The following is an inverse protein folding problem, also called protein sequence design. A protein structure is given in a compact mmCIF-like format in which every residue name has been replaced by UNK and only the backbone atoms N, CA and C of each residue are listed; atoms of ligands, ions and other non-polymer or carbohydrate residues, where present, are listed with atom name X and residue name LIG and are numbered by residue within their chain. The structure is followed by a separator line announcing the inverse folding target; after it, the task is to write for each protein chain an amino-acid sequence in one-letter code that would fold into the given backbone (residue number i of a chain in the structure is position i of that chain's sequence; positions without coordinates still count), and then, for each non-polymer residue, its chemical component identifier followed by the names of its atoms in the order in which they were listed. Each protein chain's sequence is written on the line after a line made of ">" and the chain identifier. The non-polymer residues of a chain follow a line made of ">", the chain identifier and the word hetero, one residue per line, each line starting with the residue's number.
data_IF_364649683364
#
_entry.id   IF_364649683364
#
_cell.length_a   1.000
_cell.length_b   1.000
_cell.length_c   1.000
_cell.angle_alpha   90.00
_cell.angle_beta   90.00
_cell.angle_gamma   90.00
#
_symmetry.space_group_name_H-M   'P 1'
#
loop_
_entity.id
_entity.type
_entity.pdbx_description
1 polymer ?
#
# COMPACT_ATOMS: atom_id res chain seq x y z
N UNK A 1 31.62 -16.36 57.20
CA UNK A 1 30.16 -16.47 56.25
C UNK A 1 30.51 -14.99 55.06
N UNK A 2 30.77 -16.37 53.53
CA UNK A 2 30.88 -14.41 52.67
C UNK A 2 29.96 -14.78 52.01
N UNK A 3 28.84 -13.58 51.96
CA UNK A 3 28.19 -13.43 51.41
C UNK A 3 28.32 -13.42 49.54
N UNK A 4 27.94 -13.81 48.69
CA UNK A 4 27.82 -14.01 47.23
C UNK A 4 26.47 -13.34 46.98
N UNK A 5 27.15 -11.59 46.38
CA UNK A 5 25.79 -10.76 45.43
C UNK A 5 26.06 -11.62 43.81
N UNK A 6 24.73 -12.40 43.63
CA UNK A 6 24.37 -12.53 42.64
C UNK A 6 23.96 -11.15 41.37
N UNK A 7 24.85 -11.10 40.51
CA UNK A 7 24.44 -9.86 39.70
C UNK A 7 23.92 -10.56 38.48
N UNK A 8 22.53 -10.09 38.81
CA UNK A 8 21.18 -10.73 37.43
C UNK A 8 21.56 -8.84 36.16
N UNK A 9 22.77 -10.28 35.31
CA UNK A 9 22.41 -9.31 33.91
C UNK A 9 21.47 -9.12 33.43
N UNK A 10 20.34 -7.99 33.44
CA UNK A 10 19.29 -8.15 32.48
C UNK A 10 20.06 -7.67 31.21
N UNK A 11 20.05 -8.49 30.20
CA UNK A 11 20.21 -8.82 28.81
C UNK A 11 19.07 -8.22 27.85
N UNK A 12 18.61 -7.10 28.21
CA UNK A 12 17.25 -6.54 27.31
C UNK A 12 17.90 -6.86 25.89
N UNK A 13 17.65 -7.47 24.88
CA UNK A 13 17.56 -7.51 23.84
C UNK A 13 16.93 -6.58 23.14
N UNK A 14 18.32 -5.77 22.38
CA UNK A 14 17.51 -4.92 21.58
C UNK A 14 17.05 -5.69 20.50
N UNK A 15 15.31 -5.96 20.25
CA UNK A 15 15.22 -6.46 18.80
C UNK A 15 15.30 -5.12 18.03
N UNK A 16 16.28 -4.93 17.11
CA UNK A 16 16.78 -4.49 16.35
C UNK A 16 15.61 -4.44 15.38
N UNK A 17 15.53 -3.18 14.95
CA UNK A 17 14.27 -2.59 13.85
C UNK A 17 15.66 -2.75 12.84
N UNK A 18 15.27 -4.14 12.13
CA UNK A 18 16.26 -4.33 10.95
C UNK A 18 15.43 -4.58 9.15
N UNK A 19 14.35 -4.09 9.64
CA UNK A 19 13.35 -3.39 8.60
C UNK A 19 13.45 -2.15 7.94
N UNK A 20 14.65 -1.26 8.46
CA UNK A 20 14.89 0.04 7.68
C UNK A 20 15.84 -0.05 6.51
N UNK A 21 15.83 -0.92 5.51
CA UNK A 21 17.18 -0.38 4.38
C UNK A 21 16.51 -0.40 3.61
N UNK A 22 15.80 0.22 2.83
CA UNK A 22 14.92 -0.25 1.59
C UNK A 22 13.58 0.29 1.32
N UNK A 23 12.92 1.29 2.03
CA UNK A 23 11.49 1.76 2.22
C UNK A 23 11.62 2.97 1.12
N UNK A 24 10.88 3.15 0.38
CA UNK A 24 10.51 4.09 -0.05
C UNK A 24 9.16 4.51 0.41
N UNK A 25 9.34 6.01 0.49
CA UNK A 25 8.36 7.01 1.05
C UNK A 25 6.90 7.40 -0.51
N UNK A 26 5.75 7.22 -0.04
CA UNK A 26 4.70 7.19 -0.79
C UNK A 26 3.83 8.34 -0.26
N UNK A 27 3.80 8.95 -1.23
CA UNK A 27 2.10 9.67 -0.98
C UNK A 27 1.06 8.89 -1.15
N UNK A 28 0.24 8.68 -0.30
CA UNK A 28 -1.33 7.92 -0.96
C UNK A 28 -2.18 8.60 -1.08
N UNK A 29 -3.09 8.86 -2.00
CA UNK A 29 -4.11 9.52 -2.35
C UNK A 29 -5.99 8.68 -2.25
N UNK A 30 -6.39 8.63 -1.91
CA UNK A 30 -7.64 7.61 -2.24
C UNK A 30 -9.18 9.22 -2.68
N UNK A 31 -9.60 8.79 -3.62
CA UNK A 31 -10.10 9.94 -4.13
C UNK A 31 -11.58 9.62 -4.45
N UNK A 32 -13.05 10.26 -3.72
CA UNK A 32 -14.08 9.69 -4.72
C UNK A 32 -14.66 11.52 -5.63
N UNK A 33 -14.86 10.75 -6.74
CA UNK A 33 -15.28 12.02 -7.71
C UNK A 33 -16.59 12.47 -6.98
N UNK A 34 -16.79 13.38 -7.63
CA UNK A 34 -18.17 14.28 -7.65
C UNK A 34 -18.96 13.39 -8.49
N UNK A 35 -20.59 13.22 -8.32
CA UNK A 35 -21.59 12.54 -9.37
C UNK A 35 -21.14 13.02 -10.65
N UNK A 36 -20.88 11.99 -11.41
CA UNK A 36 -20.70 11.99 -12.94
C UNK A 36 -19.60 12.37 -13.01
N UNK A 37 -18.53 12.77 -12.27
CA UNK A 37 -17.36 13.55 -12.65
C UNK A 37 -16.02 12.73 -12.63
N UNK A 38 -15.89 11.06 -12.61
CA UNK A 38 -14.93 10.42 -12.67
C UNK A 38 -13.79 10.47 -13.41
N UNK A 39 -14.40 10.55 -14.56
CA UNK A 39 -13.65 10.54 -16.05
C UNK A 39 -13.09 12.51 -16.00
N UNK A 40 -14.05 12.95 -16.04
CA UNK A 40 -13.21 14.28 -15.98
C UNK A 40 -12.03 14.62 -14.88
N UNK A 41 -12.44 14.06 -13.72
CA UNK A 41 -11.03 13.90 -12.65
C UNK A 41 -10.24 13.51 -12.80
N UNK A 42 -10.14 11.89 -14.02
CA UNK A 42 -9.20 11.24 -14.37
C UNK A 42 -8.30 12.32 -15.21
N UNK A 43 -9.28 13.09 -16.36
CA UNK A 43 -7.78 14.11 -17.15
C UNK A 43 -7.70 14.93 -16.43
N UNK A 44 -8.27 15.66 -15.33
CA UNK A 44 -7.47 16.45 -14.37
C UNK A 44 -6.02 15.92 -13.88
N UNK A 45 -6.07 14.63 -13.01
CA UNK A 45 -5.42 13.89 -12.79
C UNK A 45 -4.09 13.75 -13.86
N UNK A 46 -4.24 13.15 -14.63
CA UNK A 46 -3.37 13.34 -15.80
C UNK A 46 -2.54 14.99 -16.33
N UNK A 47 -3.35 15.80 -16.25
CA UNK A 47 -2.90 17.01 -17.07
C UNK A 47 -1.92 17.36 -15.74
N UNK A 48 -2.32 17.44 -14.46
CA UNK A 48 -1.77 17.73 -12.90
C UNK A 48 -0.14 16.66 -13.19
N UNK A 49 -0.07 15.65 -13.22
CA UNK A 49 0.84 14.12 -12.94
C UNK A 49 1.71 15.11 -14.22
N UNK A 50 1.31 15.54 -15.42
CA UNK A 50 2.05 15.87 -16.61
C UNK A 50 2.70 17.02 -15.80
N UNK A 51 2.06 18.17 -15.59
CA UNK A 51 2.97 19.19 -14.54
C UNK A 51 3.94 18.82 -13.88
N UNK A 52 3.54 18.22 -12.70
CA UNK A 52 4.86 17.97 -11.41
C UNK A 52 5.78 16.80 -12.70
N UNK A 53 5.59 15.98 -13.08
CA UNK A 53 6.62 15.18 -14.00
C UNK A 53 7.87 16.47 -14.58
N UNK A 54 6.99 17.15 -15.07
CA UNK A 54 7.91 18.39 -15.67
C UNK A 54 8.50 19.34 -14.57
N UNK A 55 8.22 19.07 -13.63
CA UNK A 55 8.59 19.90 -12.50
C UNK A 55 9.73 19.10 -11.60
N UNK A 56 10.02 17.97 -12.25
CA UNK A 56 11.15 16.84 -11.55
C UNK A 56 10.68 15.65 -10.62
N UNK A 57 9.13 15.61 -10.59
CA UNK A 57 8.28 14.91 -9.59
C UNK A 57 8.67 13.34 -10.64
N UNK A 58 8.28 12.31 -9.94
CA UNK A 58 8.33 10.62 -10.25
C UNK A 58 6.76 10.56 -10.44
N UNK A 59 6.47 10.32 -11.84
CA UNK A 59 5.33 9.83 -12.19
C UNK A 59 3.95 9.33 -11.33
N UNK A 60 3.06 9.67 -10.76
CA UNK A 60 2.28 8.38 -9.69
C UNK A 60 2.30 7.09 -10.70
N UNK A 61 1.87 6.06 -9.63
CA UNK A 61 1.27 5.01 -9.87
C UNK A 61 -0.42 5.10 -9.48
N UNK A 62 -1.42 4.49 -10.30
CA UNK A 62 -3.00 4.74 -9.92
C UNK A 62 -4.03 3.86 -10.81
N UNK A 63 -4.99 3.46 -9.89
CA UNK A 63 -5.81 2.48 -10.45
C UNK A 63 -7.08 2.95 -10.43
N UNK A 64 -8.25 2.37 -10.83
CA UNK A 64 -9.38 2.81 -10.62
C UNK A 64 -10.36 1.78 -10.32
N UNK A 65 -11.17 1.83 -9.22
CA UNK A 65 -11.91 1.15 -8.14
C UNK A 65 -12.75 0.20 -9.20
N UNK A 66 -13.04 -0.95 -9.16
CA UNK A 66 -13.72 -1.95 -9.93
C UNK A 66 -14.90 -2.17 -9.16
N UNK A 67 -14.74 -2.85 -7.62
CA UNK A 67 -15.47 -3.34 -6.84
C UNK A 67 -14.75 -3.38 -5.16
N UNK A 68 -15.28 -2.98 -4.21
CA UNK A 68 -15.40 -2.95 -3.07
C UNK A 68 -15.80 -1.90 -2.04
N UNK A 69 -14.69 -0.86 -1.94
CA UNK A 69 -14.58 0.44 -0.90
C UNK A 69 -15.33 1.17 -1.31
N UNK A 70 -15.80 2.34 -1.23
CA UNK A 70 -16.27 3.25 -1.72
C UNK A 70 -15.48 4.34 -2.45
N UNK A 71 -14.33 4.36 -2.49
CA UNK A 71 -13.02 4.92 -3.41
C UNK A 71 -12.95 5.00 -4.80
N UNK A 72 -12.83 5.87 -5.82
CA UNK A 72 -12.77 5.46 -7.33
C UNK A 72 -11.70 5.59 -7.25
N UNK A 73 -10.38 6.34 -7.18
CA UNK A 73 -9.34 6.32 -7.34
C UNK A 73 -8.23 5.90 -6.42
N UNK A 74 -6.77 5.15 -6.40
CA UNK A 74 -6.16 5.36 -5.26
C UNK A 74 -4.72 5.72 -6.14
N UNK A 75 -4.19 6.83 -5.92
CA UNK A 75 -2.87 7.36 -6.61
C UNK A 75 -1.95 6.95 -5.44
N UNK A 76 -0.70 6.17 -6.28
CA UNK A 76 0.71 6.18 -5.19
C UNK A 76 1.58 7.28 -5.76
N UNK A 77 1.95 8.38 -5.39
CA UNK A 77 2.76 9.84 -5.55
C UNK A 77 4.40 9.17 -4.65
N UNK A 78 5.12 8.73 -5.98
CA UNK A 78 6.60 8.43 -5.48
C UNK A 78 7.05 9.49 -5.02
N UNK A 79 7.66 9.86 -3.52
CA UNK A 79 8.27 10.86 -3.28
C UNK A 79 9.66 10.60 -2.82
N UNK A 80 10.28 9.40 -2.21
CA UNK A 80 11.92 8.59 -2.25
C UNK A 80 11.66 8.82 -1.06
N UNK A 81 11.73 10.03 0.19
CA UNK A 81 12.24 10.93 1.51
C UNK A 81 11.07 12.10 1.29
N UNK A 82 11.24 12.22 2.61
CA UNK A 82 10.60 13.70 3.48
C UNK A 82 11.78 14.85 2.93
N UNK A 83 13.02 13.90 3.09
CA UNK A 83 14.08 15.64 3.05
C UNK A 83 14.41 15.43 1.95
N UNK A 84 13.92 14.71 0.46
CA UNK A 84 13.85 15.09 -0.82
C UNK A 84 12.39 15.73 -1.11
N UNK A 85 11.72 15.25 -0.75
CA UNK A 85 10.40 15.70 -1.05
C UNK A 85 10.02 17.43 -0.73
N UNK A 86 10.88 18.02 0.47
CA UNK A 86 10.84 19.28 0.74
C UNK A 86 12.16 19.98 0.63
N UNK A 87 12.54 19.76 -0.48
CA UNK A 87 13.99 20.17 -0.53
C UNK A 87 13.93 21.65 -1.23
N UNK A 88 14.15 22.62 -0.69
CA UNK A 88 13.41 23.47 -1.49
C UNK A 88 13.22 23.99 -2.91
N UNK A 89 14.10 23.53 -3.37
CA UNK A 89 14.03 23.73 -4.99
C UNK A 89 13.04 22.98 -5.57
N UNK A 90 12.45 21.41 -4.98
CA UNK A 90 11.47 20.85 -5.17
C UNK A 90 10.20 21.73 -5.12
N UNK A 91 10.53 22.27 -3.77
CA UNK A 91 8.99 22.81 -3.14
C UNK A 91 8.49 24.06 -4.62
N UNK A 92 9.95 25.12 -4.79
CA UNK A 92 9.78 25.95 -5.80
C UNK A 92 9.43 25.71 -7.13
N UNK A 93 10.08 24.69 -7.91
CA UNK A 93 9.20 24.11 -8.93
C UNK A 93 7.50 23.30 -9.34
N UNK A 94 6.98 22.68 -7.62
CA UNK A 94 6.07 22.25 -7.89
C UNK A 94 5.36 23.56 -7.32
N UNK A 95 5.78 24.54 -6.82
CA UNK A 95 4.97 25.63 -6.62
C UNK A 95 4.50 26.52 -8.39
N UNK A 96 5.72 25.95 -9.03
CA UNK A 96 5.17 26.64 -10.54
C UNK A 96 4.38 25.84 -11.46
N UNK A 97 4.71 24.18 -11.03
CA UNK A 97 3.59 23.64 -11.48
C UNK A 97 1.97 23.86 -11.24
N UNK A 98 1.84 24.03 -10.05
CA UNK A 98 0.56 24.70 -9.28
C UNK A 98 0.26 25.86 -10.04
N UNK A 99 0.90 26.98 -10.15
CA UNK A 99 0.47 28.43 -11.17
C UNK A 99 0.52 27.74 -12.04
N UNK A 100 0.82 27.26 -12.59
CA UNK A 100 0.23 26.61 -14.19
C UNK A 100 -1.32 26.21 -14.49
N UNK A 101 -1.32 25.42 -13.47
CA UNK A 101 -2.60 25.06 -13.28
C UNK A 101 -3.53 25.40 -12.63
N UNK A 102 -3.58 26.58 -12.56
CA UNK A 102 -3.98 28.02 -11.46
C UNK A 102 -5.64 27.44 -12.58
N UNK A 103 -5.89 27.58 -14.02
CA UNK A 103 -6.88 28.03 -14.19
C UNK A 103 -7.81 26.71 -14.10
N UNK A 104 -7.60 25.64 -13.62
CA UNK A 104 -8.20 24.59 -13.69
C UNK A 104 -8.03 24.34 -12.47
N UNK A 105 -7.68 24.95 -11.36
CA UNK A 105 -7.82 24.80 -9.77
C UNK A 105 -9.34 24.62 -8.81
N UNK A 106 -10.04 24.90 -9.59
CA UNK A 106 -11.62 25.30 -8.85
C UNK A 106 -12.30 24.24 -9.17
N UNK A 107 -12.15 23.96 -10.62
CA UNK A 107 -12.50 22.56 -11.23
C UNK A 107 -12.17 21.58 -10.81
N UNK A 108 -11.03 21.25 -10.73
CA UNK A 108 -10.41 19.97 -10.40
C UNK A 108 -11.01 19.74 -8.21
N UNK A 109 -11.15 20.83 -8.02
CA UNK A 109 -11.75 20.91 -6.44
C UNK A 109 -13.05 20.07 -6.19
N UNK A 110 -13.93 21.14 -7.15
CA UNK A 110 -15.26 20.83 -7.37
C UNK A 110 -16.05 19.27 -7.86
N UNK A 111 -14.57 18.66 -8.47
CA UNK A 111 -15.13 17.18 -9.20
C UNK A 111 -14.77 16.07 -7.99
N UNK A 112 -14.10 17.07 -7.18
CA UNK A 112 -13.72 16.18 -6.31
C UNK A 112 -14.70 15.72 -4.71
N UNK A 113 -15.82 14.75 -4.64
CA UNK A 113 -16.31 14.74 -3.29
C UNK A 113 -15.94 14.15 -2.25
N UNK A 114 -15.01 13.48 -1.78
CA UNK A 114 -14.38 13.03 -0.97
C UNK A 114 -12.63 12.71 -1.04
N UNK A 115 -11.77 13.07 -0.27
CA UNK A 115 -10.61 13.15 -0.58
C UNK A 115 -9.90 12.09 0.86
N UNK A 116 -9.45 11.34 0.89
CA UNK A 116 -7.99 10.81 1.88
C UNK A 116 -6.68 11.04 1.95
N UNK A 117 -5.64 11.22 2.09
CA UNK A 117 -4.35 11.79 2.04
C UNK A 117 -3.56 10.77 3.30
N UNK A 118 -2.66 9.86 2.42
CA UNK A 118 -1.96 9.52 3.49
C UNK A 118 -0.23 8.88 3.45
N UNK A 119 0.34 9.23 3.89
CA UNK A 119 1.98 9.03 3.63
C UNK A 119 2.15 7.61 4.30
N UNK A 120 3.14 6.74 3.57
CA UNK A 120 3.35 5.50 3.74
C UNK A 120 4.58 4.91 3.01
N UNK A 121 5.57 3.70 3.90
CA UNK A 121 6.90 3.40 3.46
C UNK A 121 6.10 2.36 2.95
N UNK A 122 6.72 1.81 1.84
CA UNK A 122 6.72 1.04 0.96
C UNK A 122 8.00 -0.19 0.14
N UNK A 123 7.36 -0.78 -0.69
CA UNK A 123 8.72 -1.45 -1.50
C UNK A 123 9.42 -0.71 -2.12
N UNK A 124 10.62 -0.80 -2.89
CA UNK A 124 11.65 -0.50 -3.86
C UNK A 124 10.76 0.28 -4.78
N UNK A 125 10.59 1.93 -5.42
CA UNK A 125 9.69 2.14 -6.66
C UNK A 125 10.12 1.52 -7.59
N UNK A 126 11.57 1.41 -7.92
CA UNK A 126 11.84 0.03 -9.40
C UNK A 126 11.05 -1.38 -9.15
N UNK A 127 10.33 -2.14 -8.12
CA UNK A 127 9.84 -2.70 -7.85
C UNK A 127 8.61 -3.29 -8.08
N UNK A 128 7.74 -1.73 -7.91
CA UNK A 128 6.57 -0.64 -7.75
C UNK A 128 6.32 -0.80 -9.33
N UNK A 129 6.82 -0.24 -9.80
CA UNK A 129 7.25 0.28 -10.95
C UNK A 129 6.87 -0.92 -12.51
N UNK A 130 8.09 -1.66 -11.86
CA UNK A 130 7.77 -3.41 -13.24
C UNK A 130 6.55 -3.86 -12.39
N UNK A 131 6.16 -4.01 -11.52
CA UNK A 131 4.56 -4.81 -11.28
C UNK A 131 3.88 -3.83 -11.94
N UNK A 132 3.57 -3.15 -11.93
CA UNK A 132 2.14 -1.74 -12.47
C UNK A 132 2.53 -2.26 -13.90
N UNK A 133 3.69 -2.01 -14.50
CA UNK A 133 3.69 -1.73 -16.02
C UNK A 133 3.59 -3.51 -16.72
N UNK A 134 3.46 -4.36 -15.69
CA UNK A 134 3.11 -5.79 -16.14
C UNK A 134 1.98 -6.25 -15.83
N UNK A 135 1.14 -5.44 -14.88
CA UNK A 135 -0.07 -6.08 -13.85
C UNK A 135 -1.37 -4.95 -14.67
N UNK A 136 -2.44 -5.31 -14.64
CA UNK A 136 -4.08 -4.28 -15.06
C UNK A 136 -4.77 -4.17 -14.24
N UNK A 137 -4.88 -5.41 -13.05
CA UNK A 137 -5.46 -5.81 -12.12
C UNK A 137 -5.27 -5.88 -10.52
N UNK A 138 -5.41 -5.10 -9.82
CA UNK A 138 -5.24 -5.06 -8.71
C UNK A 138 -6.33 -5.34 -7.57
N UNK A 139 -5.27 -5.93 -6.59
CA UNK A 139 -6.33 -6.73 -4.74
C UNK A 139 -5.73 -5.40 -3.65
N UNK A 140 -6.33 -4.73 -3.34
CA UNK A 140 -5.91 -3.65 -2.53
C UNK A 140 -6.83 -3.98 -0.81
N UNK A 141 -6.06 -4.33 0.10
CA UNK A 141 -6.37 -4.62 1.25
C UNK A 141 -5.92 -3.91 2.43
N UNK A 142 -6.87 -3.04 2.86
CA UNK A 142 -6.72 -2.09 3.75
C UNK A 142 -7.22 -2.46 5.33
N UNK A 143 -6.37 -2.15 6.57
CA UNK A 143 -6.27 -3.07 7.56
C UNK A 143 -6.03 -1.37 8.45
N UNK A 144 -6.70 -1.91 10.00
CA UNK A 144 -6.60 -1.22 11.45
C UNK A 144 -6.23 -2.38 12.16
N UNK A 145 -4.99 -2.13 12.58
CA UNK A 145 -4.83 -2.99 13.77
C UNK A 145 -5.68 -3.01 15.01
N UNK A 146 -5.97 -3.76 15.82
CA UNK A 146 -6.38 -4.13 17.24
C UNK A 146 -5.05 -2.84 17.66
N UNK A 147 -5.27 -2.51 19.22
CA UNK A 147 -3.70 -2.05 20.30
C UNK A 147 -3.23 -2.62 19.84
N UNK A 148 -1.99 -2.33 20.51
CA UNK A 148 -0.72 -3.05 20.14
C UNK A 148 -0.39 -4.33 19.57
N UNK A 149 -1.31 -4.72 18.31
CA UNK A 149 -1.14 -5.98 17.44
C UNK A 149 -0.42 -5.47 16.05
N UNK A 150 0.05 -4.10 15.76
CA UNK A 150 0.12 -4.18 14.41
C UNK A 150 1.63 -4.61 14.34
N UNK A 151 2.48 -5.12 15.22
CA UNK A 151 3.32 -6.00 14.83
C UNK A 151 2.70 -7.77 14.36
N UNK A 152 2.15 -8.26 14.88
CA UNK A 152 1.27 -9.26 14.65
C UNK A 152 0.84 -9.20 13.48
N UNK A 153 0.10 -8.33 13.19
CA UNK A 153 -0.98 -7.96 11.75
C UNK A 153 0.20 -7.94 10.55
N UNK A 154 1.47 -7.35 10.72
CA UNK A 154 3.04 -7.02 10.17
C UNK A 154 3.34 -8.36 9.78
N UNK A 155 3.73 -9.44 10.57
CA UNK A 155 3.99 -10.54 10.39
C UNK A 155 3.05 -11.58 9.90
N UNK A 156 1.70 -11.35 9.77
CA UNK A 156 1.13 -11.76 9.36
C UNK A 156 0.75 -11.87 7.71
N UNK A 157 0.63 -10.90 7.28
CA UNK A 157 1.07 -10.15 5.91
C UNK A 157 1.93 -11.04 5.44
N UNK A 158 3.11 -10.97 6.02
CA UNK A 158 4.62 -11.66 5.50
C UNK A 158 4.34 -13.50 5.49
N UNK A 159 3.16 -13.97 6.36
CA UNK A 159 3.25 -15.15 6.67
C UNK A 159 2.10 -15.49 4.94
N UNK A 160 1.41 -14.24 5.12
CA UNK A 160 0.32 -15.01 3.76
C UNK A 160 1.15 -14.68 2.00
N UNK A 161 2.15 -13.60 2.40
CA UNK A 161 3.00 -13.45 1.18
C UNK A 161 4.04 -14.51 1.25
N UNK A 162 4.37 -15.50 2.00
CA UNK A 162 5.06 -16.60 1.99
C UNK A 162 4.12 -17.92 1.65
N UNK A 163 2.94 -17.51 1.74
CA UNK A 163 1.85 -19.01 1.23
C UNK A 163 1.77 -18.51 -0.50
N UNK A 164 1.43 -16.88 -0.09
CA UNK A 164 1.28 -16.88 -2.18
C UNK A 164 2.51 -17.42 -2.73
N UNK A 165 3.46 -16.98 -2.30
CA UNK A 165 5.00 -17.63 -3.21
C UNK A 165 4.98 -18.87 -3.14
N UNK A 166 4.85 -19.68 -1.84
CA UNK A 166 4.61 -21.06 -2.24
C UNK A 166 3.52 -22.15 -2.85
N UNK A 167 2.38 -21.18 -3.37
CA UNK A 167 1.44 -21.79 -4.43
C UNK A 167 2.24 -20.92 -5.84
N UNK A 168 3.28 -20.13 -6.03
CA UNK A 168 3.50 -19.62 -7.36
C UNK A 168 2.93 -18.04 -7.66
N UNK A 169 2.30 -18.02 -7.04
CA UNK A 169 1.07 -16.46 -6.74
C UNK A 169 2.35 -15.40 -6.77
N UNK A 170 1.68 -14.26 -6.80
CA UNK A 170 2.19 -12.77 -6.74
C UNK A 170 1.80 -12.98 -4.96
N UNK A 171 2.93 -12.20 -4.83
CA UNK A 171 2.91 -11.11 -3.30
C UNK A 171 2.58 -10.18 -3.38
N UNK A 172 2.25 -9.41 -2.51
CA UNK A 172 1.00 -8.66 -2.21
C UNK A 172 2.44 -7.36 -1.94
N UNK A 173 2.55 -6.43 -2.35
CA UNK A 173 2.92 -4.74 -1.49
C UNK A 173 2.52 -4.38 -0.19
N UNK A 174 3.24 -4.83 0.72
CA UNK A 174 3.12 -4.03 2.11
C UNK A 174 3.13 -2.64 1.86
N UNK A 175 2.33 -1.99 2.75
CA UNK A 175 3.03 -0.35 2.63
C UNK A 175 2.43 -0.43 4.50
N UNK A 176 3.00 0.59 4.92
CA UNK A 176 3.40 0.97 6.49
C UNK A 176 2.67 2.38 6.32
N UNK A 177 1.75 2.94 7.23
CA UNK A 177 1.45 3.79 7.22
C UNK A 177 2.08 5.07 8.37
N UNK A 178 3.19 6.05 7.65
CA UNK A 178 3.54 6.81 8.94
C UNK A 178 2.79 7.88 9.32
N UNK A 179 1.82 8.43 8.30
CA UNK A 179 0.66 9.77 8.66
C UNK A 179 -0.26 9.98 8.07
N UNK A 180 -0.84 10.57 8.45
CA UNK A 180 -2.43 10.69 7.90
C UNK A 180 -3.61 9.62 8.50
N UNK A 181 -4.39 9.65 7.61
CA UNK A 181 -6.04 8.30 7.46
C UNK A 181 -5.73 7.48 8.72
N UNK A 182 -6.91 6.67 8.93
CA UNK A 182 -7.30 6.10 9.53
C UNK A 182 -6.27 4.40 9.70
N UNK A 183 -5.91 3.97 8.50
CA UNK A 183 -5.38 2.54 7.93
C UNK A 183 -3.52 2.59 8.95
N UNK A 184 -3.34 1.64 9.14
CA UNK A 184 -2.50 1.18 10.01
C UNK A 184 -1.56 0.50 8.51
N UNK A 185 -2.12 -0.25 8.19
CA UNK A 185 -1.26 -1.15 7.14
C UNK A 185 -2.57 -1.34 5.69
N UNK A 186 -1.21 -1.05 4.51
CA UNK A 186 -2.49 -1.67 3.60
C UNK A 186 -1.07 -2.65 2.41
N UNK A 187 -2.12 -3.42 1.94
CA UNK A 187 -1.27 -4.21 1.00
C UNK A 187 -1.84 -4.17 -0.45
N UNK A 188 -0.76 -4.43 -1.68
CA UNK A 188 -1.27 -4.20 -3.03
C UNK A 188 -0.72 -5.68 -3.79
N UNK A 189 -1.81 -6.37 -3.91
CA UNK A 189 -1.55 -7.87 -5.01
C UNK A 189 -1.84 -6.93 -6.32
N UNK A 190 -0.57 -7.49 -7.14
CA UNK A 190 -1.07 -6.95 -8.49
C UNK A 190 -1.08 -8.29 -9.88
N UNK A 191 -1.97 -8.06 -10.34
CA UNK A 191 -2.42 -9.36 -11.53
C UNK A 191 -2.82 -8.73 -12.82
N UNK A 192 -1.88 -9.20 -13.64
CA UNK A 192 -2.36 -9.62 -15.15
C UNK A 192 -3.67 -9.01 -15.45
N UNK A 193 -4.57 -9.77 -14.76
CA UNK A 193 -6.33 -9.51 -14.91
C UNK A 193 -7.14 -10.72 -14.22
N UNK A 194 -8.21 -10.15 -14.32
CA UNK A 194 -9.36 -10.82 -12.97
C UNK A 194 -8.79 -12.23 -13.59
N UNK A 195 -8.48 -13.20 -14.66
CA UNK A 195 -8.33 -14.63 -14.57
C UNK A 195 -7.12 -14.85 -13.71
N UNK A 196 -6.05 -13.88 -14.20
CA UNK A 196 -5.30 -14.29 -12.71
C UNK A 196 -5.18 -13.96 -11.48
N UNK A 197 -6.07 -13.19 -10.99
CA UNK A 197 -6.56 -13.18 -9.79
C UNK A 197 -6.96 -14.33 -9.12
N UNK A 198 -8.28 -14.66 -9.62
CA UNK A 198 -9.10 -16.10 -9.79
C UNK A 198 -8.30 -17.22 -9.76
N UNK A 199 -7.02 -17.05 -10.47
CA UNK A 199 -6.07 -18.53 -10.14
C UNK A 199 -6.21 -19.13 -9.30
N UNK A 200 -5.82 -18.69 -8.16
CA UNK A 200 -5.91 -19.35 -6.72
C UNK A 200 -6.89 -20.59 -6.25
N UNK A 201 -8.07 -20.61 -6.80
CA UNK A 201 -9.34 -21.08 -7.01
C UNK A 201 -8.87 -22.32 -7.73
N UNK A 202 -8.00 -22.66 -8.72
CA UNK A 202 -7.87 -24.03 -9.21
C UNK A 202 -6.50 -24.56 -8.41
N UNK A 203 -6.02 -24.37 -7.44
CA UNK A 203 -4.52 -24.92 -6.84
C UNK A 203 -5.39 -26.31 -6.42
N UNK A 204 -4.77 -27.02 -6.00
CA UNK A 204 -5.34 -28.41 -5.26
C UNK A 204 -5.12 -28.01 -4.35
N UNK A 205 -6.57 -28.46 -2.95
CA UNK A 205 -6.40 -28.25 -1.44
C UNK A 205 -5.13 -29.00 -1.04
N UNK A 206 -4.39 -30.20 -1.71
CA UNK A 206 -3.48 -30.79 -0.60
C UNK A 206 -1.62 -29.52 -1.27
N UNK A 207 -2.14 -29.00 -2.01
CA UNK A 207 -1.20 -27.87 -2.04
C UNK A 207 -0.90 -26.96 -1.40
N UNK A 208 -2.61 -26.02 -1.31
CA UNK A 208 -2.68 -25.41 -0.04
C UNK A 208 -2.69 -25.40 0.83
N UNK A 209 -3.04 -26.84 1.57
CA UNK A 209 -3.01 -27.28 3.34
C UNK A 209 -1.22 -27.49 3.10
N UNK A 210 -0.30 -27.66 1.96
CA UNK A 210 0.87 -27.71 2.35
C UNK A 210 1.64 -26.54 2.22
N UNK A 211 1.40 -25.14 1.46
CA UNK A 211 1.87 -23.80 1.26
C UNK A 211 1.32 -23.49 2.82
N UNK A 212 0.15 -23.71 3.38
CA UNK A 212 -0.55 -22.84 4.28
C UNK A 212 0.60 -23.01 5.75
N UNK A 213 1.23 -24.70 5.76
CA UNK A 213 1.52 -25.19 7.11
C UNK A 213 3.45 -24.49 6.55
N UNK A 214 3.42 -24.76 5.58
CA UNK A 214 5.52 -23.82 5.41
C UNK A 214 5.01 -22.66 5.83
N UNK A 215 3.85 -22.08 5.33
CA UNK A 215 3.78 -20.34 5.67
C UNK A 215 3.69 -20.12 7.60
N UNK A 216 3.55 -21.20 7.83
CA UNK A 216 3.51 -21.10 10.05
C UNK A 216 1.72 -20.75 9.63
N UNK A 217 1.04 -21.56 9.08
CA UNK A 217 -0.70 -21.55 9.10
C UNK A 217 -1.22 -22.70 9.64
N UNK A 218 -2.17 -22.83 10.10
CA UNK A 218 -2.94 -24.23 10.48
C UNK A 218 -3.28 -25.16 9.46
N UNK A 219 -3.74 -24.19 8.46
CA UNK A 219 -4.69 -24.61 7.26
C UNK A 219 -5.20 -23.50 6.71
N UNK A 220 -5.47 -23.59 5.14
CA UNK A 220 -5.85 -22.50 4.32
C UNK A 220 -7.21 -21.66 4.91
N UNK A 221 -7.93 -22.45 5.34
CA UNK A 221 -9.21 -21.99 6.27
C UNK A 221 -9.03 -21.59 7.44
N UNK A 222 -7.80 -21.50 7.75
CA UNK A 222 -7.61 -20.77 9.46
C UNK A 222 -7.24 -19.35 8.78
N UNK A 223 -6.16 -18.89 7.68
CA UNK A 223 -5.73 -17.51 7.24
C UNK A 223 -6.37 -16.48 7.66
N UNK A 224 -7.71 -16.27 7.50
CA UNK A 224 -8.91 -15.42 7.65
C UNK A 224 -9.39 -15.15 8.75
N UNK A 225 -9.43 -16.48 9.91
CA UNK A 225 -9.59 -16.26 10.98
C UNK A 225 -8.18 -15.79 11.64
N UNK A 226 -7.08 -16.04 11.46
CA UNK A 226 -5.94 -15.98 12.37
C UNK A 226 -5.63 -14.55 12.20
N UNK A 227 -5.91 -13.53 10.98
CA UNK A 227 -6.09 -12.13 10.70
C UNK A 227 -6.96 -11.49 11.61
N UNK A 228 -7.84 -11.83 11.78
CA UNK A 228 -9.04 -11.34 12.69
C UNK A 228 -8.90 -11.44 14.16
N UNK A 229 -7.95 -11.72 14.66
CA UNK A 229 -7.02 -11.98 15.60
C UNK A 229 -6.81 -10.50 16.06
N UNK A 230 -5.90 -9.52 14.60
CA UNK A 230 -4.94 -8.63 15.11
C UNK A 230 -5.49 -7.89 14.61
N UNK A 231 -6.76 -7.51 14.03
CA UNK A 231 -7.81 -6.08 13.33
C UNK A 231 -9.02 -5.54 13.97
N UNK A 232 -9.10 -4.51 13.71
CA UNK A 232 -10.53 -3.77 13.97
C UNK A 232 -11.07 -3.78 13.04
N UNK A 233 -10.90 -3.06 11.82
CA UNK A 233 -10.95 -2.75 10.80
C UNK A 233 -10.21 -3.73 9.64
N UNK A 234 -11.15 -4.07 8.38
CA UNK A 234 -10.63 -4.45 7.06
C UNK A 234 -11.38 -4.08 6.31
N UNK A 235 -10.79 -3.30 4.85
CA UNK A 235 -11.57 -3.02 3.97
C UNK A 235 -10.61 -4.07 2.36
N UNK A 236 -11.55 -4.61 1.62
CA UNK A 236 -11.39 -5.33 0.49
C UNK A 236 -11.59 -4.75 -0.82
N UNK A 237 -10.76 -4.60 -1.92
CA UNK A 237 -11.02 -3.82 -2.89
C UNK A 237 -10.56 -4.30 -4.44
N UNK A 238 -10.99 -4.53 -5.80
CA UNK A 238 -10.65 -4.87 -6.74
C UNK A 238 -10.10 -3.51 -7.43
N UNK A 239 -9.60 -3.26 -8.24
CA UNK A 239 -9.42 -2.24 -8.71
C UNK A 239 -8.74 -2.85 -10.47
N UNK A 240 -8.57 -1.77 -11.12
CA UNK A 240 -8.30 -1.68 -12.57
C UNK A 240 -6.83 -0.76 -13.22
N UNK A 241 -6.29 -1.15 -13.87
CA UNK A 241 -5.12 0.15 -14.14
C UNK A 241 -5.81 1.22 -15.32
N UNK A 242 -5.17 2.37 -14.50
CA UNK A 242 -5.88 3.54 -16.18
C UNK A 242 -5.02 3.94 -17.05
N UNK A 243 -5.43 3.80 -18.29
CA UNK A 243 -4.74 3.56 -19.31
C UNK A 243 -5.08 4.81 -19.91
#
# INVERSE_FOLDING_TARGET
>A
MKKFFAVFIFVVGALSAQAATNQYLYKVTLVQAAPGKLLELIDLYKARATAYQAAGDEAPMWMRHSQGDHWDLLILFPLGSYTEYYHPERVAKRKKADESLAASSEKFKGDIAWQEDLFAYGPALADLRQAFANGAYFHVEMFVALPGKFADLYQEREMENAYAKALGEPQNFIFVRDQGAAWDLFTIGVFRDLKHYAQSADVPVQEQEKAAKAAGFESPGQIGPYLRRFISTHHDTLAVAIR
#
